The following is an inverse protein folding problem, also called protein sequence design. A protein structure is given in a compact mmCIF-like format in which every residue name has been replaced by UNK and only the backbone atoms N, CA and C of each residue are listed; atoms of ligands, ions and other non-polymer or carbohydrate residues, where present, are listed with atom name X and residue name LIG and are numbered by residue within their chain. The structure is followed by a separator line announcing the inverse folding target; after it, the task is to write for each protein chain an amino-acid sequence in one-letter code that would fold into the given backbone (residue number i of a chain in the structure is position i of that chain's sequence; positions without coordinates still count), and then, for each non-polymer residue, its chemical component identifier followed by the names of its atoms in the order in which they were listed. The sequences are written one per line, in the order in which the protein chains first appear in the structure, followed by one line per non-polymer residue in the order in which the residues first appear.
data_IF_208993805696
#
_entry.id   IF_208993805696
#
_cell.length_a   1.000
_cell.length_b   1.000
_cell.length_c   1.000
_cell.angle_alpha   90.00
_cell.angle_beta   90.00
_cell.angle_gamma   90.00
#
_symmetry.space_group_name_H-M   'P 1'
#
loop_
_entity.id
_entity.type
_entity.pdbx_description
1 polymer ?
#
# COMPACT_ATOMS: atom_id res chain seq x y z
N UNK A 1 -17.59 2.15 -5.25
CA UNK A 1 -18.38 3.05 -5.28
C UNK A 1 -16.90 3.68 -4.15
N UNK A 2 -16.46 5.21 -4.51
CA UNK A 2 -15.92 6.21 -3.49
C UNK A 2 -16.44 5.95 -1.79
N UNK A 3 -15.47 6.44 -1.13
CA UNK A 3 -16.16 6.17 0.74
C UNK A 3 -15.25 7.58 0.82
N UNK A 4 -15.68 8.45 2.04
CA UNK A 4 -15.12 9.13 2.22
C UNK A 4 -13.84 9.22 3.19
N UNK A 5 -13.08 9.35 3.20
CA UNK A 5 -11.53 8.92 3.50
C UNK A 5 -11.30 9.52 5.04
N UNK A 6 -12.16 10.22 5.91
CA UNK A 6 -12.28 10.22 7.10
C UNK A 6 -13.10 8.95 7.52
N UNK A 7 -13.84 8.36 6.77
CA UNK A 7 -14.54 6.97 7.59
C UNK A 7 -13.15 5.83 7.33
N UNK A 8 -12.33 5.82 6.61
CA UNK A 8 -11.48 4.74 6.14
C UNK A 8 -10.30 5.09 7.40
N UNK A 9 -9.78 6.62 7.30
CA UNK A 9 -9.37 6.58 8.54
C UNK A 9 -9.74 6.38 9.61
N UNK A 10 -10.77 6.57 10.57
CA UNK A 10 -11.37 6.08 11.65
C UNK A 10 -11.51 5.13 11.65
N UNK A 11 -11.76 4.08 10.67
CA UNK A 11 -12.00 2.85 10.67
C UNK A 11 -10.79 1.98 10.87
N UNK A 12 -10.30 2.21 9.99
CA UNK A 12 -8.26 2.23 10.43
C UNK A 12 -7.53 2.31 11.68
N UNK A 13 -8.19 3.32 12.13
CA UNK A 13 -7.23 3.82 13.56
C UNK A 13 -8.48 3.08 14.48
N UNK A 14 -9.36 2.85 14.78
CA UNK A 14 -9.99 1.82 15.52
C UNK A 14 -9.93 0.51 15.51
N UNK A 15 -9.42 0.11 14.54
CA UNK A 15 -9.40 -1.35 14.40
C UNK A 15 -7.64 -2.08 14.55
N UNK A 16 -7.21 -1.30 13.37
CA UNK A 16 -6.00 -2.20 13.43
C UNK A 16 -4.51 -0.98 13.57
N UNK A 17 -4.66 0.30 13.49
CA UNK A 17 -3.36 0.96 13.63
C UNK A 17 -3.96 2.29 14.78
N UNK A 18 -3.21 1.85 15.76
CA UNK A 18 -3.60 2.72 17.38
C UNK A 18 -2.56 3.91 17.13
N UNK A 19 -2.15 4.65 16.28
CA UNK A 19 -1.33 5.69 16.01
C UNK A 19 -1.84 7.38 15.85
N UNK A 20 -1.75 8.14 14.99
CA UNK A 20 -2.50 9.12 14.80
C UNK A 20 -3.05 9.07 13.80
N UNK A 21 -4.15 9.75 13.43
CA UNK A 21 -4.95 9.30 12.07
C UNK A 21 -4.36 10.41 11.12
N UNK A 22 -3.58 11.46 10.91
CA UNK A 22 -2.50 12.43 10.16
C UNK A 22 -1.63 11.24 9.23
N UNK A 23 -0.99 10.50 10.24
CA UNK A 23 0.04 9.06 9.78
C UNK A 23 -1.09 8.55 8.80
N UNK A 24 -1.85 7.64 9.05
CA UNK A 24 -2.86 7.25 8.30
C UNK A 24 -3.45 7.77 7.28
N UNK A 25 -3.86 9.30 7.21
CA UNK A 25 -4.39 9.90 5.95
C UNK A 25 -3.18 10.07 4.91
N UNK A 26 -2.15 10.82 5.49
CA UNK A 26 -0.89 10.68 4.79
C UNK A 26 -0.61 9.50 3.58
N UNK A 27 -0.61 8.79 4.90
CA UNK A 27 0.35 7.20 4.47
C UNK A 27 -1.23 6.99 2.83
N UNK A 28 -2.58 7.28 3.10
CA UNK A 28 -3.41 6.85 2.11
C UNK A 28 -3.21 7.90 0.46
N UNK A 29 -3.08 8.93 1.07
CA UNK A 29 -2.68 10.14 -0.16
C UNK A 29 -1.54 9.60 -0.67
N UNK A 30 -0.59 9.27 -0.17
CA UNK A 30 0.49 9.55 -0.85
C UNK A 30 0.83 8.17 -1.89
N UNK A 31 -0.06 7.16 -1.41
CA UNK A 31 -0.43 5.86 -2.28
C UNK A 31 -1.79 6.18 -3.46
N UNK A 32 -2.27 7.27 -3.32
CA UNK A 32 -2.87 7.54 -4.64
C UNK A 32 -2.23 8.74 -5.83
N UNK A 33 -0.76 9.18 -5.09
CA UNK A 33 -0.09 10.04 -6.03
C UNK A 33 0.42 9.35 -6.79
N UNK A 34 -0.20 9.30 -8.44
CA UNK A 34 0.83 8.87 -9.59
C UNK A 34 2.66 9.34 -9.71
N UNK A 35 2.81 10.57 -9.29
CA UNK A 35 4.05 10.58 -8.90
C UNK A 35 4.95 10.62 -7.95
N UNK A 36 3.96 9.84 -6.89
CA UNK A 36 4.78 9.25 -5.64
C UNK A 36 4.96 7.64 -5.66
N UNK A 37 3.92 7.76 -6.03
CA UNK A 37 3.75 5.16 -6.96
C UNK A 37 3.98 5.20 -7.93
N UNK A 38 4.58 4.31 -8.77
CA UNK A 38 4.94 3.95 -9.77
C UNK A 38 3.59 3.27 -10.41
N UNK A 39 2.61 2.36 -9.36
CA UNK A 39 1.60 1.86 -9.67
C UNK A 39 1.01 2.06 -8.39
N UNK A 40 -0.19 3.50 -8.54
CA UNK A 40 -0.85 3.62 -7.19
C UNK A 40 -1.74 2.62 -6.51
N UNK A 41 -1.62 2.46 -5.96
CA UNK A 41 -2.61 1.43 -4.71
C UNK A 41 -3.79 2.05 -4.27
N UNK A 42 -3.93 3.05 -4.30
CA UNK A 42 -5.26 3.71 -3.73
C UNK A 42 -6.09 5.04 -5.54
N UNK A 43 -7.19 4.98 -5.38
CA UNK A 43 -7.78 5.40 -6.71
C UNK A 43 -8.54 6.91 -5.45
N UNK A 44 -7.87 8.11 -5.72
CA UNK A 44 -8.56 9.21 -4.77
C UNK A 44 -9.41 9.85 -5.92
N UNK A 45 -10.32 10.53 -5.32
CA UNK A 45 -11.67 12.11 -5.92
C UNK A 45 -11.46 12.75 -5.08
N UNK A 46 -10.93 13.92 -5.91
CA UNK A 46 -10.97 15.09 -5.27
C UNK A 46 -9.25 15.71 -5.15
N UNK A 47 -8.89 16.65 -4.43
CA UNK A 47 -7.25 17.13 -4.17
C UNK A 47 -6.38 15.97 -3.50
N UNK A 48 -5.81 15.57 -4.26
CA UNK A 48 -4.53 14.68 -3.27
C UNK A 48 -3.36 15.36 -4.04
N UNK A 49 -3.21 16.74 -3.52
CA UNK A 49 -1.77 17.17 -3.85
C UNK A 49 -1.05 17.38 -5.17
N UNK A 50 -0.23 18.01 -5.45
CA UNK A 50 0.60 18.31 -6.62
C UNK A 50 2.03 17.97 -6.54
N UNK A 51 2.97 18.10 -7.71
CA UNK A 51 4.27 17.71 -7.65
C UNK A 51 5.18 19.44 -7.33
N UNK A 52 4.20 20.31 -7.20
CA UNK A 52 4.66 21.68 -6.78
C UNK A 52 4.87 21.65 -4.93
N UNK A 53 4.85 20.60 -4.38
CA UNK A 53 4.79 20.65 -2.77
C UNK A 53 3.07 21.22 -2.15
N UNK A 54 2.08 21.39 -2.86
CA UNK A 54 1.09 21.26 -2.63
C UNK A 54 -0.20 20.06 -2.22
N UNK A 55 0.27 19.86 -0.65
CA UNK A 55 -0.97 18.95 0.22
C UNK A 55 -2.40 18.66 -0.08
N UNK A 56 -2.67 17.52 0.15
CA UNK A 56 -3.97 16.85 -0.26
C UNK A 56 -4.99 17.79 0.34
N UNK A 57 -6.10 18.21 0.08
CA UNK A 57 -7.43 18.60 1.05
C UNK A 57 -7.08 17.87 2.05
N UNK A 58 -8.35 18.46 3.13
CA UNK A 58 -8.64 17.85 4.66
C UNK A 58 -9.23 16.48 4.07
N UNK A 59 -9.38 15.71 5.20
CA UNK A 59 -10.04 14.20 4.70
C UNK A 59 -11.10 13.84 4.81
N UNK A 60 -11.89 15.22 5.37
CA UNK A 60 -13.61 15.46 4.90
C UNK A 60 -14.18 15.53 3.29
N UNK A 61 -12.96 15.86 2.22
CA UNK A 61 -13.28 16.50 1.18
C UNK A 61 -12.94 15.72 0.14
N UNK A 62 -11.74 14.85 0.16
CA UNK A 62 -11.31 13.62 -0.62
C UNK A 62 -12.21 12.59 -0.20
N UNK A 63 -12.13 11.45 -1.02
CA UNK A 63 -12.70 10.06 -1.01
C UNK A 63 -11.62 9.18 -2.13
N UNK A 64 -12.09 7.66 -1.42
CA UNK A 64 -10.82 7.28 -2.16
C UNK A 64 -11.61 5.48 -2.11
N UNK A 65 -10.87 4.99 -2.77
CA UNK A 65 -11.46 3.34 -3.00
C UNK A 65 -9.47 2.50 -3.60
N UNK A 66 -9.63 1.24 -4.04
CA UNK A 66 -8.80 0.47 -3.89
C UNK A 66 -8.74 0.87 -5.87
N UNK A 67 -7.37 1.10 -6.28
CA UNK A 67 -7.06 0.56 -7.31
C UNK A 67 -7.60 -0.49 -8.03
N UNK A 68 -7.39 -1.42 -9.34
CA UNK A 68 -7.33 -2.67 -10.11
C UNK A 68 -6.24 -3.26 -9.42
N UNK A 69 -4.94 -2.87 -9.34
CA UNK A 69 -4.08 -3.67 -9.31
C UNK A 69 -4.04 -3.95 -7.68
N UNK A 70 -4.16 -3.32 -7.15
CA UNK A 70 -4.30 -3.23 -5.45
C UNK A 70 -5.07 -4.44 -5.28
N UNK A 71 -6.47 -5.52 -5.96
CA UNK A 71 -7.25 -6.40 -5.97
C UNK A 71 -5.98 -7.30 -5.75
N UNK A 72 -4.92 -7.40 -6.34
CA UNK A 72 -4.15 -8.89 -6.47
C UNK A 72 -2.71 -8.44 -5.64
N UNK A 73 -3.06 -7.58 -4.74
CA UNK A 73 -2.20 -7.63 -3.45
C UNK A 73 -2.86 -8.43 -2.28
N UNK A 74 -4.38 -8.51 -2.58
CA UNK A 74 -5.77 -8.71 -1.61
C UNK A 74 -5.97 -10.08 -2.31
N UNK A 75 -5.81 -10.39 -3.62
CA UNK A 75 -6.43 -11.56 -3.90
C UNK A 75 -6.19 -13.16 -3.02
N UNK A 76 -7.41 -13.63 -2.63
CA UNK A 76 -7.62 -15.10 -2.14
C UNK A 76 -7.37 -14.94 -0.60
N UNK A 77 -7.43 -13.48 -0.02
CA UNK A 77 -6.98 -13.54 1.30
C UNK A 77 -7.69 -14.37 1.91
N UNK A 78 -9.26 -14.20 1.96
CA UNK A 78 -10.04 -15.58 2.72
C UNK A 78 -10.45 -16.37 2.43
N UNK A 79 -9.10 -17.21 1.64
CA UNK A 79 -9.09 -18.51 1.48
C UNK A 79 -7.98 -19.13 2.54
N UNK A 80 -7.54 -19.11 3.40
CA UNK A 80 -6.78 -19.41 3.86
C UNK A 80 -4.84 -19.41 3.89
N UNK A 81 -4.54 -19.06 2.62
CA UNK A 81 -3.55 -18.37 2.00
C UNK A 81 -2.52 -18.13 2.58
N UNK A 82 -2.68 -16.64 4.24
CA UNK A 82 -2.07 -16.22 4.77
C UNK A 82 -2.42 -16.52 6.48
N UNK A 83 -1.29 -16.37 7.05
CA UNK A 83 -1.64 -16.35 8.59
C UNK A 83 -2.53 -15.04 8.91
N UNK A 84 -3.67 -15.13 9.61
CA UNK A 84 -4.11 -13.70 10.59
C UNK A 84 -3.36 -13.78 11.92
N UNK A 85 -3.03 -12.63 12.55
CA UNK A 85 -2.89 -12.20 13.89
C UNK A 85 -3.69 -11.82 14.33
N UNK A 86 -3.99 -11.52 15.80
CA UNK A 86 -4.99 -10.91 16.65
C UNK A 86 -4.08 -8.89 16.75
N UNK A 87 -5.37 -8.24 16.48
CA UNK A 87 -4.81 -6.72 16.66
C UNK A 87 -4.19 -6.18 18.04
N UNK A 88 -3.83 -5.22 18.37
CA UNK A 88 -3.25 -4.12 19.02
C UNK A 88 -3.81 -4.14 20.59
N UNK A 89 -5.50 -4.71 20.26
CA UNK A 89 -6.41 -5.06 21.89
C UNK A 89 -6.87 -6.26 21.91
N UNK A 90 -6.53 -7.16 20.60
CA UNK A 90 -7.46 -8.80 20.71
C UNK A 90 -8.93 -8.48 20.19
N UNK A 91 -9.36 -7.64 19.74
CA UNK A 91 -11.13 -7.75 19.06
C UNK A 91 -10.93 -8.10 17.78
N UNK A 92 -10.36 -7.61 17.00
CA UNK A 92 -10.30 -8.18 15.94
C UNK A 92 -8.91 -8.91 15.58
N UNK A 93 -9.06 -9.17 13.84
CA UNK A 93 -7.85 -10.34 13.24
C UNK A 93 -7.19 -9.13 12.17
N UNK A 94 -5.91 -9.60 11.79
CA UNK A 94 -5.31 -8.83 10.93
C UNK A 94 -4.62 -9.70 10.11
N UNK A 95 -4.52 -9.60 8.65
CA UNK A 95 -3.45 -10.37 8.26
C UNK A 95 -1.35 -10.07 8.23
N UNK A 96 -1.05 -10.86 9.07
CA UNK A 96 0.46 -10.50 9.30
C UNK A 96 1.42 -9.87 7.70
N UNK A 97 0.98 -10.79 6.83
CA UNK A 97 1.39 -10.47 5.40
C UNK A 97 0.22 -10.65 4.58
N UNK A 98 0.31 -10.04 3.37
CA UNK A 98 -0.72 -9.99 2.35
C UNK A 98 -0.48 -11.04 0.95
N UNK A 99 -1.27 -11.75 0.51
CA UNK A 99 -1.20 -12.51 -0.90
C UNK A 99 -0.03 -11.82 -1.93
N UNK A 100 -0.03 -10.68 -2.13
CA UNK A 100 0.91 -10.25 -2.79
C UNK A 100 0.73 -11.03 -4.13
N UNK A 101 0.30 -10.88 -5.32
CA UNK A 101 0.10 -11.34 -6.25
C UNK A 101 1.35 -10.99 -7.47
N UNK A 102 2.15 -9.99 -7.24
CA UNK A 102 3.11 -9.19 -7.88
C UNK A 102 3.86 -8.80 -6.76
N UNK A 103 5.18 -8.61 -7.51
CA UNK A 103 6.59 -8.30 -6.54
C UNK A 103 6.46 -6.58 -6.34
N UNK A 104 5.38 -6.26 -4.92
CA UNK A 104 4.91 -4.73 -4.94
C UNK A 104 6.23 -4.17 -4.32
N UNK A 105 7.53 -5.06 -3.86
CA UNK A 105 8.69 -4.22 -2.61
C UNK A 105 9.79 -3.83 -4.10
N UNK A 106 9.41 -4.31 -5.27
CA UNK A 106 10.43 -3.82 -6.35
C UNK A 106 9.82 -2.93 -7.52
N UNK A 107 8.26 -3.45 -7.24
CA UNK A 107 7.36 -2.44 -8.66
C UNK A 107 7.22 -0.81 -7.98
N UNK A 108 7.12 -1.20 -6.73
CA UNK A 108 6.78 0.67 -6.05
C UNK A 108 7.86 0.65 -5.30
N UNK A 109 9.08 0.13 -5.08
CA UNK A 109 9.93 0.19 -4.11
C UNK A 109 9.71 0.77 -2.18
N UNK A 110 10.92 1.56 -1.49
CA UNK A 110 10.15 1.87 -0.25
C UNK A 110 11.60 2.75 0.41
N UNK A 111 11.05 3.72 0.65
CA UNK A 111 11.99 4.35 1.57
C UNK A 111 12.03 4.45 2.91
N UNK A 112 12.82 4.24 4.09
CA UNK A 112 12.67 4.29 5.23
C UNK A 112 13.79 4.20 5.92
N UNK A 113 13.73 4.97 7.37
CA UNK A 113 14.43 5.25 8.06
C UNK A 113 13.91 4.44 9.38
N UNK A 114 14.87 4.13 10.01
CA UNK A 114 14.95 3.40 11.39
C UNK A 114 16.32 3.46 12.47
N UNK A 115 16.46 2.88 13.53
CA UNK A 115 17.52 3.47 14.66
C UNK A 115 18.27 2.74 14.07
N UNK A 116 19.21 3.60 13.68
CA UNK A 116 20.87 2.66 13.52
C UNK A 116 20.53 2.20 12.04
N UNK A 117 19.70 2.18 10.71
CA UNK A 117 19.68 1.63 9.63
C UNK A 117 18.52 2.69 8.70
N UNK A 118 18.94 2.53 7.38
CA UNK A 118 17.92 3.31 6.51
C UNK A 118 17.99 2.20 5.08
N UNK A 119 16.90 2.37 4.50
CA UNK A 119 16.48 1.52 3.07
C UNK A 119 15.83 3.09 2.27
N UNK A 120 16.35 2.67 0.57
CA UNK A 120 16.01 3.02 -0.21
C UNK A 120 15.84 2.00 -0.89
N UNK A 121 14.68 1.55 -1.61
CA UNK A 121 14.66 1.01 -3.12
C UNK A 121 14.12 1.66 -3.60
N UNK A 122 14.39 1.83 -5.35
CA UNK A 122 14.17 2.24 -6.44
C UNK A 122 12.95 1.63 -6.77
N UNK A 123 11.20 2.23 -7.78
CA UNK A 123 10.16 1.56 -8.24
C UNK A 123 10.69 1.33 -9.33
N UNK A 124 10.66 -0.08 -10.08
CA UNK A 124 11.08 -1.07 -10.94
C UNK A 124 9.60 -0.90 -11.88
N UNK A 125 10.25 -1.44 -13.24
CA UNK A 125 8.73 -1.47 -14.41
C UNK A 125 8.30 -2.95 -13.96
N UNK A 126 6.62 -3.02 -14.12
CA UNK A 126 6.12 -4.25 -13.32
C UNK A 126 6.63 -5.84 -14.94
N UNK A 127 6.52 -5.53 -15.76
CA UNK A 127 6.86 -6.73 -16.82
C UNK A 127 8.19 -7.22 -16.89
N UNK A 128 9.07 -6.09 -16.28
CA UNK A 128 10.55 -6.63 -16.53
C UNK A 128 10.71 -7.60 -15.16
N UNK A 129 10.01 -7.05 -13.98
CA UNK A 129 10.35 -7.55 -12.68
C UNK A 129 9.51 -8.86 -12.77
N UNK A 130 8.35 -9.25 -13.40
CA UNK A 130 7.83 -10.76 -13.55
C UNK A 130 7.89 -11.35 -14.93
N UNK A 131 8.96 -10.92 -15.76
CA UNK A 131 9.91 -11.16 -16.99
C UNK A 131 11.20 -11.86 -15.86
N UNK A 132 11.62 -11.10 -15.03
CA UNK A 132 12.99 -11.80 -14.18
C UNK A 132 12.68 -12.51 -13.42
N UNK A 133 11.16 -13.15 -12.14
CA UNK A 133 10.94 -13.64 -11.48
C UNK A 133 10.61 -14.75 -12.43
N UNK A 134 10.17 -14.95 -13.70
CA UNK A 134 9.67 -15.94 -14.45
C UNK A 134 11.01 -16.96 -14.76
N UNK A 135 12.15 -15.88 -15.04
CA UNK A 135 13.36 -16.60 -15.36
C UNK A 135 14.07 -17.45 -14.14
N UNK A 136 14.13 -16.35 -13.39
CA UNK A 136 14.44 -17.02 -11.82
C UNK A 136 13.96 -18.65 -11.62
N UNK A 137 12.52 -18.35 -11.78
CA UNK A 137 11.85 -19.77 -11.86
C UNK A 137 12.12 -21.09 -12.78
N UNK A 138 12.74 -21.00 -13.72
CA UNK A 138 13.50 -21.91 -14.79
C UNK A 138 14.71 -22.17 -14.73
N UNK A 139 15.11 -21.16 -13.79
CA UNK A 139 17.21 -21.02 -14.07
C UNK A 139 17.48 -20.71 -12.44
N UNK A 140 17.51 -21.63 -11.18
CA UNK A 140 18.01 -21.04 -10.04
C UNK A 140 19.07 -20.44 -9.84
N UNK A 141 20.11 -20.90 -10.62
CA UNK A 141 21.20 -20.40 -11.02
C UNK A 141 21.88 -18.70 -12.13
N UNK A 142 20.34 -18.86 -12.97
CA UNK A 142 20.63 -17.26 -13.50
C UNK A 142 21.46 -15.89 -12.73
N UNK A 143 22.07 -15.63 -14.04
CA UNK A 143 23.26 -14.36 -13.79
C UNK A 143 22.65 -13.34 -14.56
#
# INVERSE_FOLDING_TARGET
PYKKSARIVGDVMGKYHPHGDSSIYEAMVRMAQDFSYRYPLVDGQGNFGSMDGDGAAAMRYTEARMTKITLELLRDINKDTIDFIDNYDGNEREPSVLPARFPNLLVNGAAGIAVGMATNIPPHNLTEVIDGVLSLSKNPDIT
#
